data_IF_096288817603
#
_entry.id   IF_096288817603
#
_cell.length_a   1.000
_cell.length_b   1.000
_cell.length_c   1.000
_cell.angle_alpha   90.00
_cell.angle_beta   90.00
_cell.angle_gamma   90.00
#
_symmetry.space_group_name_H-M   'P 1'
#
loop_
_entity.id
_entity.type
_entity.pdbx_description
1 polymer ?
#
# COMPACT_ATOMS: atom_id res chain seq x y z
N UNK A 1 -0.83 4.76 -9.51
CA UNK A 1 0.51 4.22 -8.67
C UNK A 1 0.28 2.83 -8.85
N UNK A 2 0.47 1.59 -10.01
CA UNK A 2 0.48 0.49 -9.93
C UNK A 2 0.86 -0.73 -8.63
N UNK A 3 0.30 -1.41 -8.25
CA UNK A 3 0.71 -2.79 -7.76
C UNK A 3 2.57 -2.78 -7.06
N UNK A 4 2.92 -2.61 -8.41
CA UNK A 4 4.82 -3.24 -8.40
C UNK A 4 5.19 -1.34 -8.05
N UNK A 5 4.55 -0.82 -8.42
CA UNK A 5 5.47 0.77 -8.02
C UNK A 5 5.35 0.81 -6.50
N UNK A 6 4.20 0.26 -5.25
CA UNK A 6 4.17 0.27 -4.71
C UNK A 6 5.19 -0.36 -3.95
N UNK A 7 5.54 -1.71 -4.32
CA UNK A 7 6.18 -3.11 -3.72
C UNK A 7 7.97 -2.00 -4.19
N UNK A 8 7.96 -1.68 -4.96
CA UNK A 8 9.60 -1.15 -5.86
C UNK A 8 9.73 0.09 -4.70
N UNK A 9 8.83 0.54 -3.79
CA UNK A 9 8.43 1.68 -2.77
C UNK A 9 9.04 1.35 -1.69
N UNK A 10 7.91 0.21 -1.10
CA UNK A 10 8.31 -0.27 -0.02
C UNK A 10 9.66 -1.16 0.45
N UNK A 11 10.08 -1.40 -0.36
CA UNK A 11 11.64 -1.88 -0.45
C UNK A 11 12.29 -0.76 -0.36
N UNK A 12 12.76 0.29 -1.20
CA UNK A 12 13.51 1.32 -1.18
C UNK A 12 13.26 1.81 0.64
N UNK A 13 12.01 2.33 0.68
CA UNK A 13 12.08 2.57 2.17
C UNK A 13 12.84 1.28 3.05
N UNK A 14 12.49 0.38 2.87
CA UNK A 14 12.98 -0.46 3.95
C UNK A 14 14.85 -0.22 4.14
N UNK A 15 15.19 -0.13 2.71
CA UNK A 15 16.78 0.09 2.47
C UNK A 15 16.90 1.52 3.07
N UNK A 16 16.27 2.20 3.17
CA UNK A 16 17.31 3.74 3.97
C UNK A 16 16.75 3.34 5.34
N UNK A 17 16.19 3.02 6.12
CA UNK A 17 15.95 2.79 7.18
C UNK A 17 16.80 1.60 7.26
N UNK A 18 17.39 1.79 8.68
CA UNK A 18 18.29 0.88 9.13
C UNK A 18 17.61 0.02 10.36
N UNK A 19 16.55 0.24 10.99
CA UNK A 19 15.44 -0.33 11.81
C UNK A 19 14.80 -1.32 10.72
N UNK A 20 14.26 -0.80 9.83
CA UNK A 20 13.59 -1.70 8.83
C UNK A 20 14.14 -2.76 7.52
N UNK A 21 16.15 -2.50 7.70
CA UNK A 21 16.84 -3.79 7.10
C UNK A 21 16.41 -4.86 8.18
N UNK A 22 16.35 -5.15 9.22
CA UNK A 22 15.93 -6.17 10.03
C UNK A 22 14.43 -7.04 9.72
N UNK A 23 13.76 -6.29 9.13
CA UNK A 23 12.91 -6.80 8.34
C UNK A 23 12.99 -7.63 7.05
N UNK A 24 12.41 -8.62 6.94
CA UNK A 24 12.30 -9.24 5.93
C UNK A 24 12.17 -8.67 4.40
N UNK A 25 12.62 -8.56 3.05
CA UNK A 25 12.27 -8.67 2.16
C UNK A 25 10.50 -8.59 1.57
N UNK A 26 9.99 -10.22 1.81
CA UNK A 26 8.86 -10.58 1.59
C UNK A 26 7.99 -10.03 2.76
N UNK A 27 7.89 -9.57 3.99
CA UNK A 27 7.05 -9.27 4.98
C UNK A 27 6.49 -7.72 4.30
N UNK A 28 7.56 -7.06 3.80
CA UNK A 28 7.51 -5.10 2.99
C UNK A 28 6.92 -5.32 1.58
N UNK A 29 6.89 -6.68 0.91
CA UNK A 29 6.28 -7.03 0.33
C UNK A 29 4.60 -6.96 0.36
N UNK A 30 4.19 -7.85 1.52
CA UNK A 30 2.96 -8.01 2.10
C UNK A 30 2.59 -7.23 2.61
N UNK A 31 3.13 -6.01 3.01
CA UNK A 31 2.71 -4.89 3.01
C UNK A 31 2.02 -3.41 2.59
N UNK A 32 3.21 -3.91 1.25
CA UNK A 32 2.70 -3.14 0.02
C UNK A 32 1.79 -3.72 -0.84
N UNK A 33 1.53 -5.14 -0.38
CA UNK A 33 0.42 -5.41 -0.82
C UNK A 33 -0.85 -5.16 -0.01
N UNK A 34 -1.16 -5.44 1.14
CA UNK A 34 -2.52 -4.63 1.91
C UNK A 34 -2.88 -3.41 1.31
N UNK A 35 -1.39 -2.79 1.25
CA UNK A 35 -1.99 -0.85 1.85
C UNK A 35 -2.21 -0.74 -0.27
N UNK A 36 -2.74 -1.60 -1.04
CA UNK A 36 -2.53 -1.67 -2.18
C UNK A 36 -4.21 -2.19 -2.19
N UNK A 37 -4.53 -2.90 -1.55
CA UNK A 37 -5.85 -3.48 -1.46
C UNK A 37 -6.71 -2.29 -1.10
N UNK A 38 -6.24 -2.15 0.41
CA UNK A 38 -6.86 -0.91 1.05
C UNK A 38 -7.21 0.57 0.02
N UNK A 39 -6.32 0.38 -0.26
CA UNK A 39 -6.07 1.96 -1.47
C UNK A 39 -7.36 2.07 -2.50
N UNK A 40 -7.34 0.42 -3.28
CA UNK A 40 -8.45 0.55 -3.83
C UNK A 40 -9.89 0.23 -3.66
N UNK A 41 -10.02 -0.49 -2.03
CA UNK A 41 -11.14 -0.05 -1.55
C UNK A 41 -11.78 0.99 -0.76
N UNK A 42 -10.49 2.03 -0.91
CA UNK A 42 -10.78 3.20 -0.20
C UNK A 42 -11.89 3.88 -1.73
N UNK A 43 -10.83 4.11 -2.73
CA UNK A 43 -11.47 4.71 -3.96
C UNK A 43 -12.31 3.85 -4.81
N UNK A 44 -12.84 3.14 -3.90
CA UNK A 44 -14.07 2.30 -4.93
C UNK A 44 -14.79 2.64 -3.61
N UNK A 45 -14.46 2.87 -2.97
CA UNK A 45 -15.92 2.93 -1.95
C UNK A 45 -16.21 4.50 -1.29
N UNK A 46 -15.13 5.41 -2.22
CA UNK A 46 -15.60 6.79 -2.55
C UNK A 46 -16.43 7.06 -3.93
N UNK A 47 -15.85 6.46 -4.54
CA UNK A 47 -17.16 6.28 -6.08
C UNK A 47 -18.51 5.66 -5.90
N UNK A 48 -17.89 4.96 -4.95
CA UNK A 48 -20.06 4.21 -4.37
C UNK A 48 -20.41 5.27 -4.02
N UNK A 49 -20.29 6.03 -2.95
CA UNK A 49 -20.57 7.00 -1.89
C UNK A 49 -21.75 7.53 -2.49
N UNK A 50 -23.42 7.80 -2.23
CA UNK A 50 -24.17 8.30 -2.59
C UNK A 50 -23.68 9.86 -2.68
N UNK A 51 -23.73 10.43 -3.61
CA UNK A 51 -23.89 12.00 -3.62
C UNK A 51 -24.63 12.70 -2.68
N UNK A 52 -25.59 12.28 -2.69
CA UNK A 52 -27.08 13.53 -1.98
C UNK A 52 -27.43 12.27 -0.86
N UNK A 53 -26.97 12.77 0.62
CA UNK A 53 -27.60 12.25 1.75
C UNK A 53 -29.50 12.37 1.24
N UNK A 54 -30.06 11.56 1.63
CA UNK A 54 -31.06 11.30 1.45
C UNK A 54 -32.16 12.47 2.91
#
# INVERSE_FOLDING_TARGET
MSRNELRKLALDLRKQNPEFQALHSQVTQQVAERFYQARERFFEGLANKPKKKK
#
